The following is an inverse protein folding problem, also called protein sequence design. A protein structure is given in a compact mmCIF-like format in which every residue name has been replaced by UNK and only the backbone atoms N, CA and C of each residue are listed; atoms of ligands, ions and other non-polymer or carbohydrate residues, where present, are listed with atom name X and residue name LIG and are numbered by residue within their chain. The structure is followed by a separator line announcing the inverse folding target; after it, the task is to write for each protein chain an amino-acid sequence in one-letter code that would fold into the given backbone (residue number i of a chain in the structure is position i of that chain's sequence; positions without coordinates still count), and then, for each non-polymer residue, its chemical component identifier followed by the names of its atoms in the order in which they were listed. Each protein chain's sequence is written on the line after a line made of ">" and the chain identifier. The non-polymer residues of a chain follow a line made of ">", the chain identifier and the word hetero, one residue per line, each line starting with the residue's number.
data_IF_905623724965
#
_entry.id   IF_905623724965
#
_cell.length_a   1.000
_cell.length_b   1.000
_cell.length_c   1.000
_cell.angle_alpha   90.00
_cell.angle_beta   90.00
_cell.angle_gamma   90.00
#
_symmetry.space_group_name_H-M   'P 1'
#
loop_
_entity.id
_entity.type
_entity.pdbx_description
1 polymer ?
#
# COMPACT_ATOMS: atom_id res chain seq x y z
N UNK A 1 -7.61 -31.19 9.74
CA UNK A 1 -6.76 -31.00 8.42
C UNK A 1 -6.77 -29.63 7.68
N UNK A 2 -5.75 -28.68 7.62
CA UNK A 2 -6.21 -28.00 7.00
C UNK A 2 -7.23 -27.89 5.17
N UNK A 3 -7.65 -26.34 5.33
CA UNK A 3 -8.42 -26.53 4.20
C UNK A 3 -7.65 -26.28 2.79
N UNK A 4 -7.77 -26.98 2.11
CA UNK A 4 -7.56 -27.02 0.55
C UNK A 4 -8.39 -26.88 -0.10
N UNK A 5 -8.07 -26.09 -1.34
CA UNK A 5 -8.86 -24.71 -2.11
C UNK A 5 -7.90 -24.67 -3.52
N UNK A 6 -8.54 -25.06 -4.50
CA UNK A 6 -8.32 -24.87 -6.10
C UNK A 6 -8.88 -24.07 -6.21
N UNK A 7 -8.50 -22.95 -6.86
CA UNK A 7 -8.75 -21.97 -7.81
C UNK A 7 -8.41 -22.71 -9.17
N UNK A 8 -8.98 -22.38 -10.15
CA UNK A 8 -9.17 -23.43 -11.23
C UNK A 8 -9.70 -22.97 -12.45
N UNK A 9 -9.19 -22.99 -14.41
CA UNK A 9 -9.54 -22.63 -15.17
C UNK A 9 -9.52 -20.93 -15.52
N UNK A 10 -8.83 -20.47 -14.34
CA UNK A 10 -8.10 -18.76 -14.64
C UNK A 10 -7.19 -18.30 -15.66
N UNK A 11 -7.01 -17.40 -15.80
CA UNK A 11 -5.51 -16.69 -16.49
C UNK A 11 -5.26 -16.36 -15.60
N UNK A 12 -3.93 -16.94 -15.28
CA UNK A 12 -2.88 -16.98 -13.71
C UNK A 12 -2.02 -16.01 -14.40
N UNK A 13 -1.75 -15.07 -13.55
CA UNK A 13 -0.22 -14.14 -14.35
C UNK A 13 0.25 -13.94 -12.30
N UNK A 14 1.61 -14.92 -11.97
CA UNK A 14 1.79 -15.66 -10.83
C UNK A 14 3.13 -13.93 -10.37
N UNK A 15 3.36 -13.68 -11.20
CA UNK A 15 3.93 -12.11 -10.83
C UNK A 15 5.60 -12.71 -10.14
N UNK A 16 6.36 -13.82 -10.26
CA UNK A 16 7.38 -14.81 -9.99
C UNK A 16 8.94 -13.62 -10.84
N UNK A 17 8.75 -12.40 -10.73
CA UNK A 17 9.63 -11.57 -11.53
C UNK A 17 9.70 -12.01 -12.98
N UNK A 18 9.19 -12.90 -13.83
CA UNK A 18 9.11 -13.02 -14.91
C UNK A 18 7.62 -12.78 -15.70
N UNK A 19 7.36 -12.28 -16.84
CA UNK A 19 5.59 -12.33 -17.71
C UNK A 19 5.08 -13.51 -17.91
N UNK A 20 5.31 -14.59 -17.02
CA UNK A 20 4.76 -15.59 -17.26
C UNK A 20 2.67 -15.58 -16.77
N UNK A 21 2.49 -16.43 -17.82
CA UNK A 21 1.07 -16.53 -17.82
C UNK A 21 0.77 -18.06 -17.73
N UNK A 22 -0.39 -18.95 -16.85
CA UNK A 22 -0.90 -19.98 -17.50
C UNK A 22 -2.46 -19.72 -17.85
N UNK A 23 -2.66 -20.11 -18.68
CA UNK A 23 -3.73 -19.96 -19.65
C UNK A 23 -4.55 -20.94 -20.43
N UNK A 24 -5.73 -21.83 -19.85
CA UNK A 24 -5.98 -21.41 -18.64
C UNK A 24 -4.70 -22.37 -17.74
N UNK A 25 -5.02 -21.52 -16.49
CA UNK A 25 -4.00 -22.17 -15.39
C UNK A 25 -4.93 -22.20 -13.90
N UNK A 26 -4.26 -22.67 -12.98
CA UNK A 26 -4.93 -23.04 -11.56
C UNK A 26 -4.02 -22.84 -10.48
N UNK A 27 -4.15 -22.53 -9.53
CA UNK A 27 -3.67 -22.10 -8.13
C UNK A 27 -3.97 -23.05 -7.22
N UNK A 28 -3.26 -24.05 -6.43
CA UNK A 28 -3.94 -24.86 -5.60
C UNK A 28 -3.07 -24.09 -4.11
N UNK A 29 -3.91 -24.19 -3.01
CA UNK A 29 -3.37 -23.61 -1.57
C UNK A 29 -4.09 -24.63 -0.65
N UNK A 30 -2.88 -24.95 0.43
CA UNK A 30 -3.15 -25.88 1.51
C UNK A 30 -3.33 -24.81 2.81
N UNK A 31 -5.04 -24.71 3.61
CA UNK A 31 -4.49 -23.48 4.75
C UNK A 31 -4.10 -22.13 4.01
N UNK A 32 -3.07 -21.75 4.86
CA UNK A 32 -1.91 -20.14 4.46
C UNK A 32 -1.09 -20.69 3.18
N UNK A 33 -1.20 -21.21 2.59
CA UNK A 33 0.33 -21.44 1.74
C UNK A 33 -0.02 -22.13 -0.08
N UNK A 34 0.14 -21.50 -0.45
CA UNK A 34 0.51 -21.89 -2.12
C UNK A 34 1.25 -22.98 -2.36
N UNK A 35 0.75 -24.11 -2.71
CA UNK A 35 1.51 -26.02 -3.05
C UNK A 35 1.60 -25.83 -4.33
N UNK A 36 0.61 -25.28 -5.03
CA UNK A 36 1.25 -25.31 -6.69
C UNK A 36 0.32 -24.50 -7.30
N UNK A 37 0.98 -24.14 -8.43
CA UNK A 37 0.90 -23.21 -9.47
C UNK A 37 0.93 -23.51 -10.77
N UNK A 38 0.25 -23.15 -12.11
CA UNK A 38 0.76 -23.30 -13.34
C UNK A 38 -0.46 -24.32 -14.02
N UNK A 39 -0.23 -24.70 -15.45
CA UNK A 39 -1.21 -25.23 -16.05
C UNK A 39 -2.63 -26.50 -15.67
N UNK A 40 -3.38 -25.87 -15.71
CA UNK A 40 -4.77 -26.49 -15.21
C UNK A 40 -4.43 -28.42 -14.77
N UNK A 41 -4.14 -29.32 -16.04
CA UNK A 41 -3.58 -30.65 -16.18
C UNK A 41 -2.38 -31.29 -15.21
N UNK A 42 -1.50 -29.71 -14.74
CA UNK A 42 0.09 -30.03 -13.73
C UNK A 42 -0.53 -29.80 -12.00
N UNK A 43 -1.71 -29.05 -12.18
CA UNK A 43 -1.98 -29.23 -10.98
C UNK A 43 -3.15 -29.36 -10.47
N UNK A 44 -3.73 -30.38 -11.33
CA UNK A 44 -4.41 -31.28 -11.05
C UNK A 44 -4.51 -32.58 -10.58
N UNK A 45 -3.10 -32.92 -10.93
CA UNK A 45 -2.30 -33.90 -10.89
C UNK A 45 -1.16 -33.87 -9.27
N UNK A 46 -1.78 -32.46 -8.67
CA UNK A 46 -1.49 -32.65 -7.31
C UNK A 46 -1.60 -33.94 -6.47
N UNK A 47 -1.49 -34.27 -5.28
CA UNK A 47 -2.15 -35.12 -4.46
C UNK A 47 -3.38 -34.41 -3.54
N UNK A 48 -3.19 -33.26 -3.78
CA UNK A 48 -3.97 -32.48 -2.54
C UNK A 48 -5.28 -32.15 -3.34
N UNK A 49 -4.96 -32.28 -4.28
CA UNK A 49 -6.00 -31.43 -5.69
C UNK A 49 -7.62 -31.88 -5.93
N UNK A 50 -7.70 -33.91 -5.60
CA UNK A 50 -8.78 -34.40 -5.36
C UNK A 50 -9.43 -33.93 -4.59
N UNK A 51 -9.09 -33.63 -3.19
CA UNK A 51 -9.96 -33.35 -1.97
C UNK A 51 -10.41 -31.83 -1.91
N UNK A 52 -9.77 -31.34 -2.88
CA UNK A 52 -9.53 -29.60 -2.96
C UNK A 52 -11.36 -29.47 -2.85
N UNK A 53 -11.07 -27.66 -2.25
CA UNK A 53 -12.60 -27.39 -2.56
C UNK A 53 -12.21 -26.18 -3.70
N UNK A 54 -12.88 -26.65 -5.30
CA UNK A 54 -12.80 -25.88 -6.42
C UNK A 54 -13.66 -24.74 -6.33
N UNK A 55 -12.66 -23.95 -6.34
CA UNK A 55 -13.56 -22.63 -7.14
C UNK A 55 -12.84 -22.50 -8.35
N UNK A 56 -14.14 -22.34 -9.22
CA UNK A 56 -14.18 -22.21 -10.73
C UNK A 56 -13.84 -20.60 -11.31
N UNK A 57 -12.65 -20.17 -12.03
CA UNK A 57 -12.14 -19.07 -12.01
C UNK A 57 -11.81 -19.03 -13.69
N UNK A 58 -12.81 -19.86 -14.20
CA UNK A 58 -13.30 -19.56 -16.03
C UNK A 58 -13.87 -17.97 -15.97
N UNK A 59 -12.96 -17.41 -16.92
CA UNK A 59 -12.57 -16.03 -17.22
C UNK A 59 -12.55 -14.58 -15.90
N UNK A 60 -11.99 -15.57 -15.06
CA UNK A 60 -11.06 -14.33 -14.69
C UNK A 60 -9.76 -14.34 -14.58
N UNK A 61 -8.74 -13.23 -14.52
CA UNK A 61 -7.51 -12.82 -14.05
C UNK A 61 -7.35 -13.66 -12.70
N UNK A 62 -6.53 -14.40 -12.68
CA UNK A 62 -5.71 -14.60 -11.25
C UNK A 62 -4.26 -14.25 -10.77
N UNK A 63 -4.32 -13.13 -9.95
CA UNK A 63 -3.44 -12.54 -9.65
C UNK A 63 -2.87 -12.63 -7.94
N UNK A 64 -1.65 -12.46 -7.79
CA UNK A 64 -1.02 -12.39 -6.28
C UNK A 64 -1.75 -11.16 -5.66
N UNK A 65 -2.34 -10.95 -4.39
CA UNK A 65 -2.88 -9.67 -3.64
C UNK A 65 -2.32 -8.33 -3.85
N UNK A 66 -2.93 -7.17 -3.95
CA UNK A 66 -2.28 -5.81 -4.29
C UNK A 66 -2.00 -5.48 -2.78
N UNK A 67 -0.62 -4.95 -3.11
CA UNK A 67 0.54 -4.17 -1.65
C UNK A 67 0.27 -2.63 -1.61
N UNK A 68 -0.39 -2.19 -1.11
CA UNK A 68 -0.42 -0.38 -0.84
C UNK A 68 0.93 -0.37 0.12
N UNK A 69 1.62 0.30 -0.82
CA UNK A 69 3.06 0.64 0.22
C UNK A 69 2.57 1.62 1.20
N UNK A 70 1.68 2.68 0.85
CA UNK A 70 1.60 3.83 1.71
C UNK A 70 0.16 4.49 1.99
N UNK A 71 -0.18 4.52 2.71
CA UNK A 71 -1.69 4.34 3.22
C UNK A 71 -2.18 5.81 4.22
N UNK A 72 -2.59 6.65 4.50
CA UNK A 72 -2.98 7.30 5.62
C UNK A 72 -4.80 6.63 5.56
N UNK A 73 -4.97 6.03 6.78
CA UNK A 73 -6.39 6.06 7.33
C UNK A 73 -6.81 7.12 7.87
N UNK A 74 -8.07 7.57 7.28
CA UNK A 74 -8.54 8.86 7.68
C UNK A 74 -10.55 8.95 7.53
N UNK A 75 -10.87 10.32 7.44
CA UNK A 75 -12.49 10.39 7.13
C UNK A 75 -12.45 11.74 7.31
N UNK A 76 -11.54 12.16 6.37
CA UNK A 76 -11.78 13.77 5.76
C UNK A 76 -12.11 13.56 4.26
N UNK A 77 -12.55 12.41 3.53
CA UNK A 77 -12.75 12.14 2.40
C UNK A 77 -13.81 13.54 1.73
N UNK A 78 -13.16 13.91 0.13
CA UNK A 78 -14.06 14.99 -0.13
C UNK A 78 -14.07 16.56 0.28
N UNK A 79 -13.40 16.57 1.06
CA UNK A 79 -13.02 17.79 1.69
C UNK A 79 -11.72 18.61 1.46
N UNK A 80 -11.77 20.02 1.84
CA UNK A 80 -10.46 20.55 1.68
C UNK A 80 -9.93 20.45 0.29
N UNK A 81 -10.84 20.21 -0.71
CA UNK A 81 -10.43 19.96 -1.79
C UNK A 81 -9.69 21.67 -2.91
N UNK A 82 -8.58 21.24 -3.24
CA UNK A 82 -7.60 22.78 -4.45
C UNK A 82 -6.93 23.68 -3.14
N UNK A 83 -6.42 23.47 -2.35
CA UNK A 83 -5.62 23.69 -1.55
C UNK A 83 -4.08 23.56 -1.83
N UNK A 84 -3.26 24.35 -1.76
CA UNK A 84 -1.67 24.28 -1.58
C UNK A 84 -1.13 23.10 -0.23
N UNK A 85 -0.44 22.18 -0.84
CA UNK A 85 -0.03 21.17 0.13
C UNK A 85 0.30 22.01 1.82
N UNK A 86 1.15 22.90 1.72
CA UNK A 86 1.29 22.93 3.32
C UNK A 86 0.14 24.20 3.80
N UNK A 87 -0.59 24.73 3.24
CA UNK A 87 -1.65 25.66 3.35
C UNK A 87 -2.22 24.41 3.98
N UNK A 88 -3.05 23.23 3.13
CA UNK A 88 -3.88 22.57 3.41
C UNK A 88 -3.62 21.71 4.85
N UNK A 89 -2.17 21.16 4.90
CA UNK A 89 -1.52 20.88 6.29
C UNK A 89 -2.06 21.60 7.66
N UNK A 90 -1.50 22.95 7.63
CA UNK A 90 -1.63 23.55 8.31
C UNK A 90 -3.02 24.26 8.79
N UNK A 91 -3.70 24.46 7.67
CA UNK A 91 -4.86 24.78 7.92
C UNK A 91 -6.46 24.15 8.05
N UNK A 92 -6.17 22.78 7.61
CA UNK A 92 -7.21 22.12 7.53
C UNK A 92 -6.72 20.31 8.20
N UNK A 93 -5.75 20.02 7.82
CA UNK A 93 -5.52 18.56 8.43
C UNK A 93 -4.76 18.56 10.07
N UNK A 94 -3.71 19.41 10.18
CA UNK A 94 -3.94 19.54 11.22
C UNK A 94 -4.95 20.00 12.73
N UNK A 95 -5.58 20.84 12.23
CA UNK A 95 -6.87 20.39 13.38
C UNK A 95 -7.88 19.78 13.02
N UNK A 96 -8.03 18.58 11.96
CA UNK A 96 -8.21 17.14 12.16
C UNK A 96 -7.31 16.09 13.16
N UNK A 97 -6.31 16.17 12.92
CA UNK A 97 -5.57 15.64 13.76
C UNK A 97 -5.91 15.86 15.12
N UNK A 98 -5.61 17.77 15.77
CA UNK A 98 -5.68 17.76 16.90
C UNK A 98 -7.42 17.58 17.27
N UNK A 99 -8.40 17.43 16.93
CA UNK A 99 -9.58 16.62 17.06
C UNK A 99 -9.71 15.09 16.91
N UNK A 100 -8.71 14.14 16.71
CA UNK A 100 -9.08 12.71 16.62
C UNK A 100 -8.77 12.17 17.94
N UNK A 101 -9.47 11.16 18.23
CA UNK A 101 -10.03 10.40 19.20
C UNK A 101 -9.06 8.57 18.86
N UNK A 102 -9.49 7.69 19.63
CA UNK A 102 -8.60 6.42 19.49
C UNK A 102 -9.70 5.85 18.82
N UNK A 103 -11.21 6.35 19.02
CA UNK A 103 -12.41 5.52 18.43
C UNK A 103 -12.78 5.96 17.15
N UNK A 104 -12.40 7.38 16.70
CA UNK A 104 -12.40 8.14 15.41
C UNK A 104 -11.42 7.31 14.43
N UNK A 105 -9.90 7.37 15.02
CA UNK A 105 -9.35 6.82 14.70
C UNK A 105 -9.39 4.86 14.02
N UNK A 106 -9.44 4.21 14.86
CA UNK A 106 -10.34 2.83 14.76
C UNK A 106 -11.13 2.96 13.71
N UNK A 107 -12.65 3.72 13.86
CA UNK A 107 -13.41 3.59 12.79
C UNK A 107 -13.04 3.94 11.27
N UNK A 108 -11.75 5.05 11.02
CA UNK A 108 -11.10 4.91 10.06
C UNK A 108 -10.19 4.36 9.53
N UNK A 109 -9.52 3.79 10.61
CA UNK A 109 -8.78 2.28 10.02
C UNK A 109 -9.66 0.99 9.15
N UNK A 110 -10.60 0.84 9.85
CA UNK A 110 -11.74 0.07 9.63
C UNK A 110 -12.47 0.08 8.22
N UNK A 111 -12.56 1.18 8.29
CA UNK A 111 -13.45 1.80 6.71
C UNK A 111 -12.06 1.82 5.44
N UNK A 112 -10.88 2.34 5.66
CA UNK A 112 -9.72 2.08 4.59
C UNK A 112 -9.34 0.73 4.50
N UNK A 113 -9.33 -0.32 5.47
CA UNK A 113 -8.68 -1.79 5.20
C UNK A 113 -9.94 -2.50 4.80
N UNK A 114 -11.23 -2.07 4.81
CA UNK A 114 -12.66 -2.70 4.30
C UNK A 114 -12.58 -2.14 2.64
N UNK A 115 -12.31 -1.25 2.73
CA UNK A 115 -12.21 -0.71 1.23
C UNK A 115 -11.19 -1.24 0.43
N UNK A 116 -10.10 -1.29 0.78
CA UNK A 116 -8.70 -1.52 -0.08
C UNK A 116 -8.67 -3.10 -0.19
N UNK A 117 -9.07 -4.16 1.25
CA UNK A 117 -9.41 -5.37 0.81
C UNK A 117 -10.88 -5.83 -0.22
N UNK A 118 -11.77 -4.82 -0.26
CA UNK A 118 -12.70 -5.16 -1.50
C UNK A 118 -12.26 -5.08 -2.72
N UNK A 119 -11.52 -3.72 -2.61
CA UNK A 119 -10.49 -3.79 -4.26
C UNK A 119 -9.26 -4.75 -4.63
N UNK A 120 -8.92 -5.56 -3.72
CA UNK A 120 -7.99 -6.12 -4.17
C UNK A 120 -6.38 -6.50 -3.26
N UNK A 121 -6.66 -5.41 -2.47
CA UNK A 121 -5.30 -5.02 -1.50
C UNK A 121 -5.41 -5.94 -0.08
N UNK A 122 -4.34 -6.82 -0.66
CA UNK A 122 -4.07 -7.80 0.79
C UNK A 122 -2.93 -7.42 1.57
N UNK A 123 -2.27 -5.90 1.72
CA UNK A 123 -1.41 -5.73 2.91
C UNK A 123 -1.36 -4.01 2.47
N UNK A 124 -1.48 -3.94 3.43
CA UNK A 124 -0.88 -1.69 3.89
C UNK A 124 0.07 -1.60 4.34
N UNK A 125 0.29 -0.45 4.40
CA UNK A 125 1.71 0.23 4.82
C UNK A 125 0.64 1.48 5.74
N UNK A 126 0.25 1.69 6.71
CA UNK A 126 -0.89 2.88 7.19
C UNK A 126 0.33 3.51 8.06
N UNK A 127 0.44 4.56 7.68
CA UNK A 127 1.01 5.71 8.77
C UNK A 127 -0.59 6.70 9.61
N UNK A 128 -0.30 6.30 10.56
CA UNK A 128 -1.37 6.71 11.20
C UNK A 128 -1.46 6.94 12.67
N UNK A 129 -2.67 7.32 12.96
CA UNK A 129 -2.70 7.53 15.07
C UNK A 129 -3.62 6.92 15.59
N UNK A 130 -3.04 6.36 17.41
CA UNK A 130 -3.79 5.77 17.74
C UNK A 130 -3.56 4.24 17.01
N UNK A 131 -2.82 3.48 16.63
CA UNK A 131 -2.43 2.50 15.91
C UNK A 131 -3.07 1.09 16.59
N UNK A 132 -3.46 1.29 17.57
CA UNK A 132 -4.02 -0.31 18.71
C UNK A 132 -5.24 -0.35 18.14
N UNK A 133 -5.89 0.64 17.76
CA UNK A 133 -7.00 0.21 16.97
C UNK A 133 -7.00 0.05 15.36
N UNK A 134 -6.08 0.52 14.73
CA UNK A 134 -5.82 -0.41 13.70
C UNK A 134 -4.87 -1.52 13.61
N UNK A 135 -4.50 -2.02 14.56
CA UNK A 135 -3.77 -3.07 14.86
C UNK A 135 -5.04 -4.30 15.26
N UNK A 136 -6.01 -3.85 15.77
CA UNK A 136 -7.36 -4.65 16.35
C UNK A 136 -8.24 -4.80 14.58
N UNK A 137 -8.18 -3.51 13.61
CA UNK A 137 -8.99 -3.27 12.44
C UNK A 137 -8.24 -4.72 11.88
N UNK A 138 -7.21 -4.21 11.75
CA UNK A 138 -6.22 -5.57 10.60
C UNK A 138 -6.74 -6.73 11.45
N UNK A 139 -6.56 -7.14 12.59
CA UNK A 139 -6.69 -8.25 13.07
C UNK A 139 -8.33 -9.30 12.15
N UNK A 140 -9.81 -8.02 12.48
CA UNK A 140 -10.65 -8.67 12.45
C UNK A 140 -11.20 -8.74 11.14
N UNK A 141 -10.40 -7.72 10.23
CA UNK A 141 -10.91 -8.02 8.79
C UNK A 141 -9.80 -8.63 8.18
N UNK A 142 -9.03 -9.14 8.45
CA UNK A 142 -7.70 -10.28 8.34
C UNK A 142 -6.96 -9.53 7.27
N UNK A 143 -6.57 -8.65 7.03
CA UNK A 143 -5.99 -8.00 5.79
C UNK A 143 -4.45 -7.74 6.87
N UNK A 144 -3.06 -7.83 5.64
CA UNK A 144 -1.90 -7.65 6.18
C UNK A 144 -1.82 -5.86 6.28
N UNK A 145 -1.27 -6.03 7.79
CA UNK A 145 -1.29 -4.22 7.97
C UNK A 145 0.41 -4.28 8.59
N UNK A 146 1.13 -3.65 8.01
CA UNK A 146 2.58 -2.39 8.55
C UNK A 146 1.95 -1.62 9.49
N UNK A 147 1.53 -1.43 10.57
CA UNK A 147 1.55 0.30 11.44
C UNK A 147 2.38 0.89 11.82
N UNK A 148 2.49 1.97 10.85
CA UNK A 148 3.22 3.18 11.15
C UNK A 148 2.96 4.43 12.35
N UNK A 149 3.39 4.84 13.20
CA UNK A 149 2.63 5.40 13.80
C UNK A 149 3.31 7.00 13.60
N UNK A 150 2.76 8.07 13.30
CA UNK A 150 2.50 9.04 12.94
C UNK A 150 3.27 9.99 14.06
N UNK A 151 5.01 10.51 14.30
CA UNK A 151 6.08 10.71 14.90
C UNK A 151 5.88 11.90 14.53
N UNK A 152 6.03 13.26 15.79
CA UNK A 152 6.38 14.21 15.31
C UNK A 152 6.66 14.90 16.64
N UNK A 153 8.12 15.12 17.27
CA UNK A 153 8.49 15.93 18.18
C UNK A 153 9.02 17.20 17.95
N UNK A 154 8.62 17.98 17.33
CA UNK A 154 9.23 19.55 17.03
C UNK A 154 8.02 20.37 17.74
N UNK A 155 7.87 21.62 18.68
CA UNK A 155 7.24 22.27 19.42
C UNK A 155 6.11 22.97 18.54
N UNK A 156 4.77 22.04 18.42
CA UNK A 156 3.66 22.53 17.82
C UNK A 156 3.07 21.40 17.76
N UNK A 157 3.67 20.55 17.56
CA UNK A 157 2.91 19.13 17.37
C UNK A 157 3.16 17.91 18.74
N UNK A 158 2.94 18.29 19.36
CA UNK A 158 2.41 17.79 20.43
C UNK A 158 1.04 16.74 20.58
N UNK A 159 0.52 16.89 19.33
CA UNK A 159 -0.43 16.35 19.19
C UNK A 159 -0.73 14.82 18.59
N UNK A 160 0.59 14.57 18.05
CA UNK A 160 0.87 13.62 17.16
C UNK A 160 1.69 12.35 18.20
N UNK A 161 2.00 10.93 17.51
CA UNK A 161 2.63 10.02 18.42
C UNK A 161 4.40 10.47 18.93
N UNK A 162 4.39 9.43 20.01
CA UNK A 162 6.07 9.79 19.99
C UNK A 162 6.94 8.47 19.63
N UNK A 163 8.13 8.79 19.85
CA UNK A 163 8.87 7.32 19.69
C UNK A 163 8.99 6.44 20.68
N UNK A 164 8.66 6.81 21.87
CA UNK A 164 8.07 5.68 22.76
C UNK A 164 6.63 4.65 22.78
N UNK A 165 5.64 5.86 22.38
CA UNK A 165 4.32 5.01 21.85
C UNK A 165 4.27 4.40 20.81
N UNK A 166 5.45 4.78 19.71
CA UNK A 166 5.65 3.89 18.31
C UNK A 166 6.77 2.50 18.99
N UNK A 167 7.83 2.77 20.09
CA UNK A 167 8.31 1.12 20.53
C UNK A 167 6.96 0.48 21.70
N UNK A 168 6.02 0.96 22.31
CA UNK A 168 5.09 0.84 22.91
C UNK A 168 4.36 -0.52 22.19
N UNK A 169 4.04 0.23 20.67
CA UNK A 169 3.32 -0.38 20.01
C UNK A 169 3.92 -1.58 19.10
N UNK A 170 5.35 -1.19 18.98
CA UNK A 170 5.96 -2.28 18.72
C UNK A 170 6.37 -3.59 18.94
N UNK A 171 6.46 -2.93 20.37
CA UNK A 171 6.85 -4.00 21.76
C UNK A 171 5.51 -5.59 21.74
N UNK A 172 4.08 -4.44 21.76
CA UNK A 172 2.72 -5.48 21.68
C UNK A 172 2.13 -6.22 20.43
N UNK A 173 2.59 -5.58 19.36
CA UNK A 173 2.29 -6.66 17.81
C UNK A 173 3.57 -6.54 16.95
N UNK A 174 4.31 -7.03 17.62
CA UNK A 174 5.45 -7.84 16.54
C UNK A 174 5.21 -8.93 15.87
N UNK A 175 4.39 -9.66 16.03
CA UNK A 175 4.32 -10.56 15.31
C UNK A 175 2.77 -10.97 15.17
N UNK A 176 2.02 -10.22 15.61
CA UNK A 176 0.10 -10.36 15.81
C UNK A 176 -0.30 -10.92 14.61
N UNK A 177 -1.41 -11.05 14.88
CA UNK A 177 -2.42 -12.36 13.98
C UNK A 177 -1.64 -13.25 13.06
N UNK A 178 -0.66 -13.43 13.57
CA UNK A 178 0.02 -14.61 12.66
C UNK A 178 0.83 -14.20 11.63
N UNK A 179 1.90 -12.99 12.12
CA UNK A 179 2.62 -12.09 11.19
C UNK A 179 1.83 -11.77 10.19
N UNK A 180 0.37 -11.22 10.13
CA UNK A 180 -0.02 -10.18 9.47
C UNK A 180 0.06 -8.68 9.66
N UNK A 181 -0.36 -8.44 10.84
CA UNK A 181 0.27 -7.36 11.83
C UNK A 181 2.19 -7.24 12.34
N UNK A 182 2.29 -6.31 11.62
CA UNK A 182 3.88 -5.96 11.56
C UNK A 182 3.73 -4.12 12.48
N UNK A 183 5.01 -3.62 13.09
CA UNK A 183 4.96 -2.20 13.25
C UNK A 183 6.08 -2.01 12.72
N UNK A 184 6.57 -0.71 12.34
CA UNK A 184 7.56 -0.01 11.95
C UNK A 184 7.56 1.27 12.49
N UNK A 185 9.02 1.78 12.32
CA UNK A 185 9.10 3.33 12.84
C UNK A 185 8.85 3.84 12.36
N UNK A 186 7.71 5.17 12.19
CA UNK A 186 7.13 6.59 11.73
C UNK A 186 8.10 7.68 11.99
N UNK A 187 7.96 8.59 10.67
CA UNK A 187 8.76 10.06 10.96
C UNK A 187 7.57 10.65 10.05
N UNK A 188 6.94 11.45 10.18
CA UNK A 188 6.27 11.95 10.16
C UNK A 188 6.94 13.42 8.72
N UNK A 189 7.73 13.94 9.19
CA UNK A 189 8.82 14.22 7.96
C UNK A 189 9.87 14.72 8.37
N UNK A 190 10.84 15.64 7.48
CA UNK A 190 11.81 16.23 8.34
C UNK A 190 11.31 17.16 8.28
N UNK A 191 10.82 18.15 8.58
CA UNK A 191 10.47 19.47 9.49
C UNK A 191 9.42 19.31 10.47
N UNK A 192 9.10 17.89 11.06
CA UNK A 192 8.07 17.43 11.71
C UNK A 192 8.94 16.92 13.29
N UNK A 193 9.90 16.44 12.93
CA UNK A 193 11.09 15.31 13.46
C UNK A 193 12.50 16.06 13.84
N UNK A 194 13.03 16.49 15.44
CA UNK A 194 14.16 16.53 15.46
C UNK A 194 15.29 15.59 14.84
N UNK A 195 16.67 16.32 14.64
CA UNK A 195 17.36 15.24 14.53
C UNK A 195 17.75 14.38 15.69
N UNK A 196 17.29 14.12 16.77
CA UNK A 196 17.61 13.34 17.99
C UNK A 196 16.15 12.20 17.35
N UNK A 197 15.28 12.38 16.80
CA UNK A 197 14.23 11.69 16.23
C UNK A 197 14.31 10.73 15.76
N UNK A 198 15.25 11.64 14.45
CA UNK A 198 15.67 10.53 13.42
C UNK A 198 17.03 9.75 13.96
N UNK A 199 17.80 9.81 14.80
CA UNK A 199 19.04 9.32 15.18
C UNK A 199 18.29 8.06 16.23
N UNK A 200 17.10 8.36 16.95
CA UNK A 200 16.87 7.23 18.10
C UNK A 200 15.84 6.65 16.97
N UNK A 201 15.65 7.06 16.01
CA UNK A 201 14.48 5.74 15.12
C UNK A 201 15.51 4.55 14.60
N UNK A 202 16.92 5.61 14.03
CA UNK A 202 18.03 4.94 13.16
C UNK A 202 18.02 3.60 14.34
N UNK A 203 18.66 4.16 15.50
CA UNK A 203 18.86 2.94 16.36
C UNK A 203 18.03 2.06 17.02
N UNK A 204 16.58 2.28 17.04
CA UNK A 204 15.41 1.51 17.46
C UNK A 204 15.34 -0.02 16.22
N UNK A 205 15.22 1.00 15.47
CA UNK A 205 15.13 -0.16 13.56
C UNK A 205 16.53 -0.98 13.62
N UNK A 206 17.72 -0.78 14.10
CA UNK A 206 18.52 -2.27 14.22
C UNK A 206 18.47 -2.50 15.23
N UNK A 207 18.35 -2.04 16.48
CA UNK A 207 17.45 -2.86 17.73
C UNK A 207 16.74 -4.16 17.58
N UNK A 208 15.57 -3.62 16.78
CA UNK A 208 14.23 -4.45 17.28
C UNK A 208 14.38 -5.05 15.43
N UNK A 209 15.31 -5.26 15.09
CA UNK A 209 15.34 -5.51 13.47
C UNK A 209 13.44 -5.25 12.79
N UNK A 210 13.62 -4.15 12.58
CA UNK A 210 12.01 -3.03 11.79
C UNK A 210 12.32 -2.52 11.28
N UNK A 211 11.49 -1.75 10.16
CA UNK A 211 11.82 -0.78 9.20
C UNK A 211 11.57 0.62 9.65
N UNK A 212 12.19 1.91 8.81
CA UNK A 212 11.23 3.21 8.80
C UNK A 212 10.39 3.67 7.87
N UNK A 213 9.50 4.24 7.86
CA UNK A 213 8.57 4.66 7.05
C UNK A 213 8.29 6.49 7.42
N UNK A 214 8.63 7.56 6.49
CA UNK A 214 8.82 8.97 6.22
C UNK A 214 8.50 9.52 5.10
N UNK A 215 7.70 10.49 4.59
CA UNK A 215 7.68 11.05 3.60
C UNK A 215 8.68 11.83 2.79
N UNK A 216 8.86 12.06 1.85
CA UNK A 216 10.12 13.33 1.13
C UNK A 216 9.99 13.51 -0.39
N UNK A 217 10.85 14.74 -0.26
CA UNK A 217 11.04 15.55 -1.39
C UNK A 217 9.60 15.28 -2.74
N UNK A 218 8.08 15.41 -1.85
CA UNK A 218 7.06 15.43 -2.15
C UNK A 218 6.57 17.08 -3.23
N UNK A 219 7.19 18.09 -2.69
CA UNK A 219 7.68 19.57 -3.67
C UNK A 219 8.37 20.17 -3.42
N UNK A 220 8.84 21.27 -4.18
CA UNK A 220 10.06 21.95 -4.89
C UNK A 220 9.89 22.73 -3.71
N UNK A 221 8.73 22.99 -3.25
CA UNK A 221 9.17 24.18 -1.18
C UNK A 221 9.85 22.99 -0.26
N UNK A 222 9.78 21.85 -0.36
CA UNK A 222 10.37 21.02 0.65
C UNK A 222 11.81 21.14 0.48
N UNK A 223 12.26 21.03 -1.05
CA UNK A 223 13.57 21.02 -1.35
C UNK A 223 14.59 21.97 -1.03
N UNK A 224 13.73 23.42 -1.55
CA UNK A 224 14.07 24.84 -1.17
C UNK A 224 14.46 24.82 0.51
N UNK A 225 13.33 24.42 1.43
CA UNK A 225 13.57 24.82 2.55
C UNK A 225 14.66 23.24 3.09
N UNK A 226 14.13 22.30 2.62
CA UNK A 226 15.66 21.59 3.00
C UNK A 226 17.29 22.56 2.99
N UNK A 227 17.17 22.76 1.92
CA UNK A 227 18.39 23.59 1.45
C UNK A 227 18.78 24.57 2.41
N UNK A 228 17.65 25.47 2.46
CA UNK A 228 17.80 26.74 3.37
C UNK A 228 18.08 26.88 4.58
N UNK A 229 17.35 25.09 5.36
CA UNK A 229 17.62 24.82 6.80
C UNK A 229 19.02 23.66 7.43
N UNK A 230 19.63 23.63 6.41
CA UNK A 230 20.49 22.15 6.54
C UNK A 230 21.35 22.30 6.00
N UNK A 231 21.38 23.17 4.33
CA UNK A 231 22.58 23.05 3.64
C UNK A 231 22.36 21.55 2.78
N UNK A 232 21.31 21.29 2.42
CA UNK A 232 20.87 19.78 2.18
C UNK A 232 19.83 19.47 1.42
N UNK A 233 19.97 18.74 0.00
CA UNK A 233 18.25 18.24 -0.05
C UNK A 233 17.64 17.03 0.59
N UNK A 234 16.52 16.98 0.91
CA UNK A 234 16.12 15.77 1.77
C UNK A 234 16.23 14.68 1.87
N UNK A 235 16.83 14.17 0.59
CA UNK A 235 17.34 12.66 0.58
C UNK A 235 19.18 12.88 1.73
N UNK A 236 19.66 13.76 0.90
CA UNK A 236 20.91 14.16 1.13
C UNK A 236 20.86 13.86 3.10
N UNK A 237 19.76 15.11 3.34
CA UNK A 237 19.78 14.90 4.76
C UNK A 237 19.21 13.60 6.04
N UNK A 238 18.43 13.02 5.02
CA UNK A 238 18.27 11.83 5.10
C UNK A 238 19.23 10.87 5.41
N UNK A 239 20.17 10.41 4.44
CA UNK A 239 21.60 9.92 4.22
C UNK A 239 22.30 10.51 5.75
N UNK A 240 22.89 12.23 5.65
CA UNK A 240 23.44 12.34 7.00
C UNK A 240 23.12 11.78 8.31
N UNK A 241 21.52 12.06 8.22
CA UNK A 241 20.95 11.29 9.46
C UNK A 241 21.23 9.99 10.00
N UNK A 242 21.43 8.87 9.22
CA UNK A 242 21.63 7.46 9.02
C UNK A 242 20.20 6.74 9.19
N UNK A 243 18.97 7.36 8.57
CA UNK A 243 17.87 6.26 8.41
C UNK A 243 17.96 6.22 6.65
N UNK A 244 18.38 6.35 6.02
CA UNK A 244 18.36 5.61 4.43
C UNK A 244 19.27 3.70 5.05
N UNK A 245 18.10 3.20 4.65
CA UNK A 245 18.84 1.79 4.32
C UNK A 245 17.30 0.67 3.97
N UNK A 246 18.10 -0.62 3.66
CA UNK A 246 17.37 -1.82 3.13
C UNK A 246 15.91 -1.78 3.46
N UNK A 247 15.88 -1.87 5.06
CA UNK A 247 14.50 -1.24 5.45
C UNK A 247 13.79 -0.07 5.62
N UNK A 248 14.28 0.81 4.86
CA UNK A 248 13.59 2.12 4.61
C UNK A 248 12.45 2.47 3.62
N UNK A 249 11.35 2.93 3.79
CA UNK A 249 10.29 3.31 2.75
C UNK A 249 9.97 4.41 2.21
N UNK A 250 10.20 5.37 1.26
CA UNK A 250 10.00 7.12 1.68
C UNK A 250 8.86 7.24 0.47
N UNK A 251 7.94 7.97 1.10
CA UNK A 251 6.67 7.88 0.55
C UNK A 251 7.10 9.14 -0.56
N UNK A 252 6.22 8.94 -1.66
CA UNK A 252 6.58 10.35 -3.33
C UNK A 252 7.64 10.34 -3.77
N UNK A 253 8.98 11.02 -3.20
CA UNK A 253 10.56 11.22 -3.32
C UNK A 253 10.00 11.66 -5.10
N UNK A 254 9.26 13.26 -4.87
CA UNK A 254 8.68 13.40 -6.93
C UNK A 254 10.57 14.53 -6.99
N UNK A 255 10.71 15.30 -6.24
CA UNK A 255 11.38 16.13 -6.49
C UNK A 255 13.27 15.86 -6.58
N UNK A 256 13.18 14.36 -6.70
CA UNK A 256 14.59 14.12 -6.35
C UNK A 256 15.62 14.50 -7.79
N UNK A 257 16.91 14.67 -7.67
CA UNK A 257 18.11 14.46 -8.42
C UNK A 257 18.68 13.22 -8.43
N UNK A 258 20.05 13.21 -9.36
CA UNK A 258 20.69 12.19 -9.77
C UNK A 258 21.50 11.89 -8.82
N UNK A 259 21.62 12.66 -7.86
CA UNK A 259 22.97 11.82 -7.05
C UNK A 259 22.17 11.50 -5.64
N UNK A 260 20.27 12.12 -5.28
CA UNK A 260 19.99 11.37 -4.51
C UNK A 260 19.33 9.95 -4.72
N UNK A 261 18.84 9.99 -6.18
CA UNK A 261 18.88 8.39 -6.73
C UNK A 261 19.42 7.73 -6.36
N UNK A 262 21.12 8.24 -6.62
CA UNK A 262 22.40 7.05 -6.57
C UNK A 262 22.20 6.51 -4.95
N UNK A 263 22.03 8.16 -3.81
CA UNK A 263 22.10 7.68 -2.29
C UNK A 263 20.97 6.53 -2.63
N UNK A 264 19.61 6.09 -2.42
CA UNK A 264 18.45 5.30 -2.46
C UNK A 264 19.08 4.14 -3.05
N UNK A 265 19.17 3.88 -4.38
CA UNK A 265 20.31 2.52 -4.85
C UNK A 265 20.65 1.72 -3.89
N UNK A 266 22.12 2.74 -3.59
CA UNK A 266 23.32 2.43 -2.61
C UNK A 266 22.73 2.16 -1.41
N UNK A 267 21.84 2.68 -0.67
CA UNK A 267 21.36 2.16 0.53
C UNK A 267 20.55 1.39 0.54
N UNK A 268 19.75 1.03 -0.46
CA UNK A 268 18.56 -0.19 -0.65
C UNK A 268 17.37 0.76 -0.11
N UNK A 269 17.38 1.49 -0.33
CA UNK A 269 16.00 2.49 0.53
C UNK A 269 14.73 2.36 -0.59
N UNK A 270 13.91 1.83 -0.02
CA UNK A 270 12.76 1.70 -1.33
C UNK A 270 11.48 2.54 -1.10
N UNK A 271 10.96 2.63 -2.25
CA UNK A 271 9.92 4.23 -2.97
C UNK A 271 8.75 3.76 -2.77
N UNK A 272 7.86 4.72 -1.75
CA UNK A 272 6.06 4.43 -2.29
C UNK A 272 5.79 5.34 -3.13
N UNK A 273 5.80 5.14 -4.49
CA UNK A 273 4.78 6.15 -5.72
C UNK A 273 3.46 6.43 -5.45
N UNK A 274 2.86 7.29 -4.98
CA UNK A 274 1.58 7.85 -4.66
C UNK A 274 0.90 8.35 -6.19
N UNK A 275 0.44 8.08 -7.11
CA UNK A 275 0.36 8.97 -8.20
C UNK A 275 -0.82 9.65 -7.98
N UNK A 276 -2.01 9.43 -7.59
CA UNK A 276 -2.93 10.02 -7.54
C UNK A 276 -2.48 11.08 -6.86
N UNK A 277 -2.45 10.85 -5.14
CA UNK A 277 -2.09 11.81 -4.52
C UNK A 277 -0.83 12.78 -5.11
N UNK A 278 -0.20 12.86 -5.87
CA UNK A 278 0.82 13.39 -6.22
C UNK A 278 0.18 14.28 -7.60
N UNK A 279 -0.71 13.85 -8.28
CA UNK A 279 -1.28 14.78 -9.54
C UNK A 279 -2.42 15.79 -8.88
N UNK A 280 -3.24 14.91 -7.55
CA UNK A 280 -4.23 15.90 -6.87
C UNK A 280 -3.44 17.15 -6.17
N UNK A 281 -2.44 16.97 -5.84
CA UNK A 281 -1.61 17.87 -4.76
C UNK A 281 -0.83 18.94 -5.36
N UNK A 282 -0.77 18.46 -6.67
CA UNK A 282 -0.20 19.31 -7.79
C UNK A 282 1.75 19.12 -7.80
N UNK A 283 1.66 18.42 -7.09
CA UNK A 283 3.34 17.64 -6.43
C UNK A 283 4.12 17.87 -7.61
N UNK A 284 3.78 16.91 -8.66
CA UNK A 284 4.67 16.71 -10.00
C UNK A 284 4.69 14.95 -9.86
N UNK A 285 4.95 14.88 -11.14
CA UNK A 285 5.69 13.47 -11.53
C UNK A 285 6.67 13.17 -10.92
N UNK A 286 6.88 11.97 -10.17
CA UNK A 286 8.05 11.12 -9.83
C UNK A 286 9.21 10.38 -11.14
N UNK A 287 10.08 10.05 -10.60
CA UNK A 287 11.45 9.81 -11.53
C UNK A 287 11.33 8.16 -11.68
N UNK A 288 9.78 7.52 -11.78
CA UNK A 288 9.84 6.15 -11.12
C UNK A 288 10.89 5.18 -12.64
N UNK A 289 10.80 5.37 -13.54
CA UNK A 289 11.55 4.61 -14.87
C UNK A 289 13.35 5.26 -14.56
N UNK A 290 13.82 5.94 -13.60
CA UNK A 290 14.99 6.21 -13.28
C UNK A 290 15.37 5.36 -11.73
N UNK A 291 14.09 5.30 -10.84
CA UNK A 291 14.26 5.01 -10.29
C UNK A 291 14.42 3.20 -9.92
N UNK A 292 13.27 2.66 -11.18
CA UNK A 292 13.91 1.43 -11.31
C UNK A 292 14.95 1.01 -12.15
N UNK A 293 15.54 1.79 -12.94
CA UNK A 293 16.68 1.41 -13.91
C UNK A 293 17.97 1.50 -12.91
N UNK A 294 17.87 2.09 -11.61
CA UNK A 294 18.96 2.76 -10.54
C UNK A 294 18.76 1.13 -9.59
N UNK A 295 17.71 0.20 -9.59
CA UNK A 295 17.47 -0.64 -8.74
C UNK A 295 16.96 -0.59 -7.64
N UNK A 296 16.39 0.34 -7.55
CA UNK A 296 15.11 0.93 -6.19
C UNK A 296 14.29 -0.03 -6.80
N UNK A 297 13.69 -0.50 -5.71
CA UNK A 297 12.01 -1.28 -5.18
C UNK A 297 10.88 -0.06 -5.22
N UNK A 298 10.25 -0.18 -5.78
CA UNK A 298 9.38 1.05 -6.20
C UNK A 298 8.18 0.48 -5.97
N UNK A 299 7.10 0.64 -4.92
CA UNK A 299 5.75 0.42 -4.82
C UNK A 299 4.77 1.21 -5.12
N UNK A 300 3.73 1.07 -5.36
CA UNK A 300 2.58 1.90 -5.35
C UNK A 300 1.58 1.73 -3.94
N UNK A 301 1.25 3.05 -3.54
CA UNK A 301 0.85 3.87 -2.34
C UNK A 301 -0.59 4.74 -2.85
N UNK A 302 -1.95 4.16 -2.50
CA UNK A 302 -2.71 5.14 -2.56
C UNK A 302 -2.62 6.46 -2.17
N UNK A 303 -1.68 6.66 -1.14
CA UNK A 303 -1.94 7.46 0.34
C UNK A 303 -3.33 7.53 1.00
N UNK A 304 -3.83 8.93 1.71
CA UNK A 304 -4.85 8.92 2.15
C UNK A 304 -5.67 9.03 1.13
N UNK A 305 -7.34 8.66 2.07
CA UNK A 305 -8.40 9.17 1.60
C UNK A 305 -8.80 10.65 0.93
N UNK A 306 -7.99 11.43 2.07
CA UNK A 306 -7.89 12.93 1.54
C UNK A 306 -6.70 13.37 0.26
N UNK A 307 -6.10 12.75 0.31
CA UNK A 307 -4.65 12.75 -0.98
C UNK A 307 -5.21 12.06 -2.33
N UNK A 308 -6.43 11.51 -2.15
CA UNK A 308 -6.68 10.54 -3.38
C UNK A 308 -7.91 10.30 -3.70
N UNK A 309 -8.97 10.31 -2.51
CA UNK A 309 -10.65 10.06 -2.76
C UNK A 309 -10.86 8.58 -2.60
N UNK A 310 -9.78 7.86 -3.32
CA UNK A 310 -9.97 6.42 -2.93
C UNK A 310 -9.06 5.83 -2.72
N UNK A 311 -9.09 4.04 -2.26
CA UNK A 311 -8.31 3.35 -2.14
C UNK A 311 -7.74 2.10 -2.53
N UNK A 312 -8.47 2.82 -4.32
CA UNK A 312 -8.21 1.63 -5.04
C UNK A 312 -6.52 1.37 -5.94
N UNK A 313 -6.00 0.48 -5.52
CA UNK A 313 -4.99 0.36 -6.20
C UNK A 313 -5.03 -0.01 -7.91
N UNK A 314 -5.95 -0.57 -8.20
CA UNK A 314 -6.09 -0.73 -9.87
C UNK A 314 -6.44 0.39 -10.43
N UNK A 315 -6.67 1.92 -9.88
CA UNK A 315 -6.78 3.10 -10.04
C UNK A 315 -5.16 3.48 -10.01
N UNK A 316 -4.60 3.58 -9.07
CA UNK A 316 -3.09 3.42 -9.03
C UNK A 316 -2.39 3.34 -10.02
N UNK A 317 -2.69 1.67 -10.66
CA UNK A 317 -1.87 1.30 -11.35
C UNK A 317 -2.13 1.89 -12.53
N UNK A 318 -3.52 2.32 -13.04
CA UNK A 318 -3.17 3.28 -14.33
C UNK A 318 -2.84 4.71 -14.29
N UNK A 319 -3.46 5.66 -12.93
CA UNK A 319 -2.16 6.64 -13.01
C UNK A 319 -0.96 6.75 -12.92
N UNK A 320 -0.06 5.70 -12.81
CA UNK A 320 1.04 5.17 -12.63
C UNK A 320 1.74 5.18 -14.20
N UNK A 321 0.99 4.17 -14.88
CA UNK A 321 1.40 4.22 -16.52
C UNK A 321 1.14 5.32 -16.71
N UNK A 322 0.15 6.37 -16.74
CA UNK A 322 0.05 7.30 -17.73
C UNK A 322 0.62 8.31 -17.23
N UNK A 323 0.81 8.66 -15.81
CA UNK A 323 1.54 9.95 -15.59
C UNK A 323 2.83 9.77 -15.75
N UNK A 324 3.89 8.68 -15.63
CA UNK A 324 5.07 7.86 -16.43
C UNK A 324 5.46 8.53 -17.80
N UNK A 325 4.06 8.20 -18.71
CA UNK A 325 4.17 8.08 -20.23
C UNK A 325 4.36 10.07 -20.60
N UNK A 326 2.80 10.47 -20.21
CA UNK A 326 3.27 12.46 -20.04
C UNK A 326 4.20 13.11 -20.20
N UNK A 327 4.95 12.43 -18.72
CA UNK A 327 6.08 13.47 -18.05
C UNK A 327 7.14 12.75 -18.95
N UNK A 328 7.48 11.67 -19.65
CA UNK A 328 8.51 11.23 -20.67
C UNK A 328 8.33 12.05 -21.90
N UNK A 329 7.24 12.12 -22.36
CA UNK A 329 6.65 12.17 -23.29
C UNK A 329 6.99 11.40 -24.20
N UNK A 330 6.91 9.85 -24.25
CA UNK A 330 6.89 8.64 -24.41
C UNK A 330 6.37 7.54 -24.04
N UNK A 331 5.25 6.89 -25.06
CA UNK A 331 4.41 5.93 -24.92
C UNK A 331 4.91 5.03 -24.75
N UNK A 332 6.32 4.21 -24.89
CA UNK A 332 6.51 3.09 -24.47
C UNK A 332 6.99 3.12 -22.70
N UNK A 333 7.38 4.41 -21.95
CA UNK A 333 7.22 3.98 -20.69
C UNK A 333 6.09 3.70 -19.73
N UNK A 334 6.64 3.12 -18.17
CA UNK A 334 5.51 2.72 -17.74
C UNK A 334 4.19 1.21 -18.51
N UNK A 335 5.19 0.37 -18.26
CA UNK A 335 4.56 -1.16 -19.08
C UNK A 335 3.73 -1.35 -18.53
N UNK A 336 2.52 -2.48 -18.97
CA UNK A 336 1.72 -2.66 -18.04
C UNK A 336 2.06 -3.66 -17.19
N UNK A 337 3.10 -4.81 -17.41
CA UNK A 337 3.77 -5.72 -16.32
C UNK A 337 5.04 -5.24 -15.51
N UNK A 338 5.39 -4.07 -15.70
CA UNK A 338 6.04 -3.57 -14.77
C UNK A 338 5.13 -2.86 -13.56
N UNK A 339 4.01 -1.73 -14.49
CA UNK A 339 2.98 -1.04 -13.27
C UNK A 339 2.17 -2.84 -11.87
N UNK A 340 1.91 -3.52 -12.77
CA UNK A 340 1.63 -4.98 -11.82
C UNK A 340 2.53 -5.51 -10.80
N UNK A 341 4.20 -5.23 -11.33
CA UNK A 341 4.98 -5.99 -10.75
C UNK A 341 4.96 -4.56 -9.64
N UNK A 342 4.82 -3.65 -9.63
CA UNK A 342 4.89 -2.56 -8.64
C UNK A 342 3.89 -2.59 -7.47
N UNK A 343 2.26 -2.64 -7.74
CA UNK A 343 1.17 -3.24 -7.13
C UNK A 343 1.39 -4.56 -6.28
N UNK A 344 2.09 -4.84 -6.66
CA UNK A 344 2.61 -6.78 -6.16
C UNK A 344 4.06 -7.35 -5.59
N UNK A 345 4.84 -7.93 -6.52
CA UNK A 345 6.05 -8.19 -6.15
C UNK A 345 6.74 -7.15 -5.73
N UNK A 346 7.06 -5.80 -6.40
CA UNK A 346 7.53 -4.80 -5.69
C UNK A 346 7.20 -4.28 -4.94
N UNK A 347 5.99 -4.10 -4.23
CA UNK A 347 5.55 -3.71 -3.66
C UNK A 347 5.82 -4.59 -2.11
N UNK A 348 5.93 -5.59 -2.03
CA UNK A 348 5.88 -6.61 -0.81
C UNK A 348 7.42 -6.90 -0.90
N UNK A 349 8.55 -6.01 -1.91
CA UNK A 349 10.02 -6.10 -1.85
C UNK A 349 10.11 -4.83 -1.08
N UNK A 350 9.67 -3.69 -1.52
CA UNK A 350 9.63 -2.44 -0.78
C UNK A 350 9.29 -2.36 1.25
N UNK A 351 8.27 -3.33 0.97
CA UNK A 351 8.03 -3.65 2.41
C UNK A 351 8.34 -5.13 3.58
N UNK A 352 9.24 -5.42 2.74
CA UNK A 352 10.74 -6.40 3.09
C UNK A 352 9.74 -8.13 3.53
N UNK A 353 8.20 -8.09 2.47
CA UNK A 353 7.19 -9.02 2.20
C UNK A 353 7.51 -10.17 1.31
N UNK A 354 8.20 -10.08 0.37
CA UNK A 354 8.55 -10.49 -0.75
C UNK A 354 8.63 -12.04 -0.82
N UNK A 355 9.85 -12.79 0.14
CA UNK A 355 9.43 -14.07 0.87
C UNK A 355 7.98 -14.55 1.42
N UNK A 356 7.18 -13.81 1.50
CA UNK A 356 6.15 -14.06 1.63
C UNK A 356 4.72 -13.74 1.06
N UNK A 357 4.84 -12.76 0.49
CA UNK A 357 3.88 -12.44 -0.23
C UNK A 357 4.36 -11.62 -1.60
N UNK A 358 3.41 -11.34 -2.75
CA UNK A 358 3.39 -10.51 -3.54
C UNK A 358 3.56 -11.14 -5.00
N UNK A 359 3.29 -12.64 -5.30
CA UNK A 359 3.99 -13.61 -6.22
C UNK A 359 2.94 -14.76 -5.46
N UNK A 360 2.12 -15.27 -6.57
CA UNK A 360 2.27 -16.56 -6.64
C UNK A 360 3.15 -18.25 -6.98
N UNK A 361 4.05 -18.02 -5.77
CA UNK A 361 4.80 -18.98 -5.92
C UNK A 361 4.47 -20.49 -4.40
N UNK A 362 5.38 -21.36 -4.94
CA UNK A 362 5.04 -22.44 -4.36
C UNK A 362 5.82 -21.58 -2.71
N UNK A 363 5.11 -22.12 -1.39
CA UNK A 363 5.52 -21.98 -0.11
C UNK A 363 5.40 -20.52 0.25
N UNK A 364 5.03 -19.71 -0.38
CA UNK A 364 4.20 -18.38 -0.10
C UNK A 364 3.15 -18.36 0.38
N UNK A 365 3.05 -17.21 1.05
CA UNK A 365 1.40 -17.16 1.09
C UNK A 365 0.43 -17.10 0.36
N UNK A 366 -1.11 -17.70 0.73
CA UNK A 366 -2.09 -17.77 -0.07
C UNK A 366 -2.86 -16.21 -0.11
N UNK A 367 -2.20 -15.62 -0.78
CA UNK A 367 -2.15 -13.93 -1.03
C UNK A 367 -3.11 -14.03 -2.23
N UNK A 368 -4.46 -14.54 -3.06
CA UNK A 368 -4.55 -14.09 -4.35
C UNK A 368 -6.28 -13.16 -4.29
N UNK A 369 -6.12 -12.59 -5.64
CA UNK A 369 -6.85 -11.97 -6.22
C UNK A 369 -7.80 -12.26 -7.52
N UNK A 370 -8.98 -12.41 -7.60
CA UNK A 370 -9.35 -13.15 -8.83
C UNK A 370 -10.06 -11.88 -9.57
N UNK A 371 -10.22 -11.24 -10.59
CA UNK A 371 -10.88 -10.08 -11.36
C UNK A 371 -11.75 -10.89 -12.54
N UNK A 372 -13.14 -10.46 -12.63
CA UNK A 372 -13.88 -11.02 -13.31
C UNK A 372 -13.86 -10.10 -14.55
N UNK A 373 -13.23 -10.91 -15.81
CA UNK A 373 -12.89 -10.54 -17.13
C UNK A 373 -14.05 -10.27 -17.84
N UNK A 374 -15.44 -10.21 -17.55
CA UNK A 374 -16.89 -10.57 -18.23
C UNK A 374 -17.33 -9.29 -17.86
N UNK A 375 -16.61 -8.18 -18.41
CA UNK A 375 -16.87 -6.88 -18.11
C UNK A 375 -16.60 -6.05 -19.78
N UNK A 376 -17.55 -4.91 -19.96
CA UNK A 376 -18.08 -4.80 -21.10
C UNK A 376 -16.55 -4.09 -21.54
N UNK A 377 -16.25 -3.32 -20.83
CA UNK A 377 -15.03 -2.32 -20.55
C UNK A 377 -13.39 -3.60 -20.61
N UNK A 378 -13.91 -4.51 -20.44
CA UNK A 378 -12.58 -5.52 -20.11
C UNK A 378 -12.42 -6.73 -21.40
N UNK A 379 -13.48 -6.24 -23.00
CA UNK A 379 -13.68 -6.81 -23.65
C UNK A 379 -12.98 -6.13 -25.14
N UNK A 380 -12.31 -7.06 -25.53
CA UNK A 380 -12.24 -8.35 -25.78
C UNK A 380 -10.56 -8.96 -24.63
N UNK A 381 -10.90 -10.16 -24.56
CA UNK A 381 -10.09 -10.61 -23.80
C UNK A 381 -9.25 -11.67 -24.94
N UNK A 382 -7.97 -11.29 -24.96
CA UNK A 382 -7.09 -12.25 -26.05
C UNK A 382 -6.39 -13.38 -25.27
N UNK A 383 -6.11 -14.16 -26.25
CA UNK A 383 -4.71 -15.18 -25.48
C UNK A 383 -3.90 -15.48 -26.63
N UNK A 384 -3.00 -15.90 -25.65
CA UNK A 384 -2.03 -16.40 -26.57
C UNK A 384 -0.97 -15.12 -27.29
N UNK A 385 -0.77 -15.21 -28.34
CA UNK A 385 0.59 -14.19 -29.28
C UNK A 385 -0.39 -12.53 -28.91
N UNK A 386 -1.44 -12.45 -28.84
CA UNK A 386 -2.31 -11.57 -28.59
C UNK A 386 -2.42 -11.34 -27.30
N UNK A 387 -2.37 -12.00 -25.96
CA UNK A 387 -2.08 -11.78 -24.72
C UNK A 387 -2.55 -10.19 -24.16
N UNK A 388 -3.86 -9.66 -23.59
CA UNK A 388 -4.05 -8.33 -23.12
C UNK A 388 -4.36 -7.73 -21.90
N UNK A 389 -4.48 -9.56 -21.14
CA UNK A 389 -5.02 -9.38 -19.86
C UNK A 389 -4.00 -8.18 -18.54
N UNK A 390 -2.97 -8.48 -19.10
CA UNK A 390 -1.70 -7.32 -18.33
C UNK A 390 -2.13 -5.65 -18.40
N UNK A 391 -2.49 -5.26 -19.53
CA UNK A 391 -2.74 -4.51 -20.24
C UNK A 391 -4.71 -4.06 -19.25
N UNK A 392 -5.10 -4.54 -19.31
CA UNK A 392 -6.76 -4.88 -19.03
C UNK A 392 -6.94 -4.72 -17.15
N UNK A 393 -5.70 -5.08 -16.49
CA UNK A 393 -6.05 -4.86 -15.54
C UNK A 393 -5.47 -3.81 -15.39
N UNK A 394 -4.38 -2.94 -15.24
CA UNK A 394 -3.97 -1.57 -15.56
C UNK A 394 -4.61 -0.89 -16.39
N UNK A 395 -4.96 -0.84 -17.12
CA UNK A 395 -5.61 0.50 -18.15
C UNK A 395 -7.23 0.18 -18.22
N UNK A 396 -7.60 -0.67 -17.71
CA UNK A 396 -9.52 -0.86 -17.51
C UNK A 396 -10.12 -1.51 -16.55
N UNK A 397 -9.64 -2.49 -15.51
CA UNK A 397 -10.19 -2.73 -14.40
C UNK A 397 -10.08 -1.88 -13.08
N UNK A 398 -11.04 -2.14 -12.33
CA UNK A 398 -11.28 -1.31 -11.13
C UNK A 398 -11.30 -1.70 -10.10
N UNK A 399 -11.01 -1.67 -8.86
CA UNK A 399 -11.54 -2.49 -8.05
C UNK A 399 -13.11 -3.13 -8.02
N UNK A 400 -13.90 -2.55 -8.21
CA UNK A 400 -15.32 -3.36 -8.39
C UNK A 400 -15.37 -4.12 -9.20
N UNK A 401 -14.46 -4.53 -10.34
CA UNK A 401 -14.07 -5.99 -10.90
C UNK A 401 -13.44 -6.92 -10.29
N UNK A 402 -12.95 -6.54 -8.62
CA UNK A 402 -12.55 -7.63 -8.17
C UNK A 402 -13.46 -8.45 -7.48
N UNK A 403 -13.34 -10.38 -8.26
CA UNK A 403 -14.50 -10.87 -7.55
C UNK A 403 -14.08 -11.65 -6.35
N UNK A 404 -13.45 -11.99 -5.69
CA UNK A 404 -12.64 -12.65 -4.67
C UNK A 404 -11.27 -12.48 -4.26
N UNK A 405 -11.28 -11.99 -3.01
CA UNK A 405 -9.92 -11.85 -2.61
C UNK A 405 -9.32 -13.21 -1.36
N UNK A 406 -8.37 -13.58 -1.12
CA UNK A 406 -7.70 -14.57 -0.39
C UNK A 406 -6.52 -13.61 0.06
N UNK A 407 -6.71 -13.87 1.55
CA UNK A 407 -5.06 -13.39 2.71
C UNK A 407 -5.48 -14.95 3.39
N UNK A 408 -3.97 -15.19 3.70
CA UNK A 408 -3.54 -16.68 4.21
C UNK A 408 -4.12 -17.56 3.98
N UNK A 409 -4.93 -17.49 2.85
CA UNK A 409 -5.86 -18.81 2.12
C UNK A 409 -7.01 -18.61 2.53
N UNK A 410 -7.59 -17.89 3.82
CA UNK A 410 -9.16 -17.93 4.02
C UNK A 410 -9.30 -16.06 2.98
N UNK A 411 -10.47 -17.01 2.18
CA UNK A 411 -11.64 -16.35 1.38
C UNK A 411 -12.42 -15.03 1.80
N UNK A 412 -11.80 -14.10 1.66
CA UNK A 412 -12.48 -12.57 2.36
C UNK A 412 -13.09 -12.10 2.10
N UNK A 413 -13.10 -11.58 0.60
CA UNK A 413 -14.28 -11.06 -0.70
C UNK A 413 -14.67 -12.31 -1.36
N UNK A 414 -15.84 -12.55 -1.74
CA UNK A 414 -16.91 -13.19 -2.84
C UNK A 414 -17.55 -12.73 -3.12
N UNK A 415 -17.48 -12.73 -5.07
CA UNK A 415 -18.46 -12.03 -5.53
C UNK A 415 -18.37 -9.94 -4.80
N UNK A 416 -16.85 -10.25 -4.89
CA UNK A 416 -16.97 -8.66 -4.66
C UNK A 416 -17.65 -8.04 -3.25
N UNK A 417 -17.72 -8.91 -2.49
CA UNK A 417 -18.71 -8.54 -1.28
C UNK A 417 -17.75 -9.02 -0.04
N UNK A 418 -17.49 -8.12 0.70
CA UNK A 418 -16.38 -8.73 2.13
C UNK A 418 -17.03 -9.49 2.81
N UNK A 419 -16.39 -10.50 3.65
CA UNK A 419 -17.00 -11.43 3.99
C UNK A 419 -16.64 -11.93 5.56
N UNK A 420 -15.52 -10.94 5.75
CA UNK A 420 -15.12 -11.47 6.84
C UNK A 420 -15.29 -10.27 8.56
N UNK A 421 -16.28 -8.94 7.64
CA UNK A 421 -16.69 -8.05 8.81
C UNK A 421 -18.06 -8.04 8.31
N UNK A 422 -18.83 -7.13 8.87
CA UNK A 422 -19.79 -6.28 8.34
C UNK A 422 -19.56 -5.05 7.74
N UNK A 423 -19.63 -4.95 6.75
CA UNK A 423 -19.08 -3.70 6.17
C UNK A 423 -19.93 -2.49 5.69
N UNK A 424 -21.27 -2.84 6.31
CA UNK A 424 -22.24 -1.55 6.26
C UNK A 424 -22.56 -1.34 7.29
N UNK A 425 -22.14 -2.33 9.13
CA UNK A 425 -21.87 -1.54 10.29
C UNK A 425 -20.51 -0.59 10.15
N UNK A 426 -19.47 -1.21 9.45
CA UNK A 426 -18.51 -0.23 9.28
C UNK A 426 -18.42 1.05 8.68
N UNK A 427 -19.43 1.31 7.64
CA UNK A 427 -19.46 2.55 6.96
C UNK A 427 -20.34 2.98 7.96
N UNK A 428 -21.11 2.71 8.12
CA UNK A 428 -22.55 3.43 9.32
C UNK A 428 -21.48 4.12 10.45
N UNK A 429 -20.70 3.62 11.14
CA UNK A 429 -19.65 3.73 12.46
C UNK A 429 -19.07 4.89 12.05
N UNK A 430 -18.33 4.62 10.38
CA UNK A 430 -17.12 5.81 10.00
C UNK A 430 -18.18 7.09 9.38
N UNK A 431 -19.34 6.98 9.52
CA UNK A 431 -20.06 7.91 9.04
C UNK A 431 -20.10 8.98 10.31
N UNK A 432 -20.74 8.24 11.61
CA UNK A 432 -20.89 8.84 12.68
C UNK A 432 -19.33 9.13 13.01
N UNK A 433 -18.55 8.70 13.10
CA UNK A 433 -17.07 9.15 13.56
C UNK A 433 -16.66 10.53 12.65
N UNK A 434 -17.13 10.65 11.63
CA UNK A 434 -16.45 11.84 10.46
C UNK A 434 -17.54 12.80 11.12
N UNK A 435 -18.73 12.62 11.25
CA UNK A 435 -19.46 14.23 11.81
C UNK A 435 -19.18 14.08 13.44
N UNK A 436 -18.80 13.37 14.24
CA UNK A 436 -18.15 13.69 15.75
C UNK A 436 -16.60 14.51 14.96
N UNK A 437 -15.85 13.69 14.53
CA UNK A 437 -14.94 14.77 13.90
C UNK A 437 -14.84 16.00 14.09
N UNK A 438 -15.70 16.05 12.53
CA UNK A 438 -15.62 17.30 12.14
C UNK A 438 -16.49 18.57 13.46
N UNK A 439 -17.30 18.10 14.06
CA UNK A 439 -17.74 18.58 15.29
C UNK A 439 -17.21 19.01 15.97
N UNK A 440 -16.02 18.13 16.63
CA UNK A 440 -14.72 18.64 17.51
C UNK A 440 -13.73 19.20 16.62
N UNK A 441 -13.58 19.54 15.15
CA UNK A 441 -13.00 20.44 14.39
C UNK A 441 -13.21 21.84 14.82
N UNK A 442 -14.38 21.85 14.64
CA UNK A 442 -14.91 23.11 14.49
C UNK A 442 -14.78 23.90 15.73
N UNK A 443 -15.04 22.91 16.96
CA UNK A 443 -15.01 23.33 18.46
C UNK A 443 -13.32 24.03 18.53
N UNK A 444 -12.48 23.36 17.95
CA UNK A 444 -10.94 24.07 17.84
C UNK A 444 -10.36 24.89 17.56
N UNK A 445 -11.43 25.24 16.41
CA UNK A 445 -10.83 26.79 15.13
C UNK A 445 -12.19 27.65 15.55
N UNK A 446 -13.24 27.57 16.25
CA UNK A 446 -13.46 28.66 16.68
C UNK A 446 -13.52 29.43 18.42
N UNK A 447 -12.47 29.07 18.79
CA UNK A 447 -11.62 29.45 19.71
C UNK A 447 -10.21 30.27 19.63
#
# INVERSE_FOLDING_TARGET
>A
MASVTLIRNGIVLPMEGRRAVFDPGSVLMEGPTVVAVGEVDAVDAHPLAADAEVVDATDHAVIPGLHNTHLHSGLLRGTAESMALWEWLEAYVDPAHKALTPEIAEAASRLAYTEGLRAGTVSVVDMWRFMEGSARAAEDIGIRATLVPYVADLPGYDYFETLESNLALLQSHREAADGRVRTWLGLEHLFYCSPEAFARAAELAGEYDTGIHTHSSETTWEVDESLRRFGRRPIEEFFHRGILGERTLVAHCVWLDDHEIELLAETGTSVAHCPCSNMKLASGPARVGDFRAAGIHVGLGSDGEKENNNLDLMEEMKFASLLAKVSALDPTVGDPWDILEMATLAGARATGLADVSGSLEVGKRADVVTVDLRRLHLTPVLHGPDFNVAAHLVFSAGGADVDSVWVDGRRLVVGGEVRSVDAEAIRTRAQEAAEELFDRRRALTET
#
